data_IF_142002999293
#
_entry.id   IF_142002999293
#
_cell.length_a   1.000
_cell.length_b   1.000
_cell.length_c   1.000
_cell.angle_alpha   90.00
_cell.angle_beta   90.00
_cell.angle_gamma   90.00
#
_symmetry.space_group_name_H-M   'P 1'
#
loop_
_entity.id
_entity.type
_entity.pdbx_description
1 polymer ?
#
# COMPACT_ATOMS: atom_id res chain seq x y z
N UNK A 1 26.41 1.99 -7.66
CA UNK A 1 26.68 1.47 -6.49
C UNK A 1 25.55 2.82 -5.51
N UNK A 2 25.85 4.49 -6.07
CA UNK A 2 25.27 5.63 -4.90
C UNK A 2 23.51 5.20 -5.43
N UNK A 3 23.34 5.14 -6.37
CA UNK A 3 21.58 5.08 -6.68
C UNK A 3 20.58 4.09 -6.08
N UNK A 4 21.41 3.06 -5.19
CA UNK A 4 20.53 2.34 -4.54
C UNK A 4 20.25 2.80 -3.04
N UNK A 5 20.97 3.42 -2.67
CA UNK A 5 21.10 4.13 -1.47
C UNK A 5 20.29 5.19 -1.45
N UNK A 6 20.07 6.43 -2.31
CA UNK A 6 19.25 7.18 -2.16
C UNK A 6 17.57 6.99 -2.48
N UNK A 7 17.25 5.83 -3.19
CA UNK A 7 15.97 5.37 -3.49
C UNK A 7 15.72 4.54 -2.15
N UNK A 8 16.04 4.44 -1.51
CA UNK A 8 16.63 3.46 0.02
C UNK A 8 15.89 4.51 1.18
N UNK A 9 16.78 6.02 1.32
CA UNK A 9 16.38 6.88 2.08
C UNK A 9 15.22 7.50 1.40
N UNK A 10 14.67 7.81 0.29
CA UNK A 10 13.61 8.66 -0.12
C UNK A 10 12.11 7.77 0.25
N UNK A 11 12.34 6.45 0.09
CA UNK A 11 11.28 5.38 0.10
C UNK A 11 10.64 5.17 1.78
N UNK A 12 11.92 5.92 2.52
CA UNK A 12 11.64 5.73 3.89
C UNK A 12 11.65 6.95 4.54
N UNK A 13 11.43 7.83 4.03
CA UNK A 13 10.90 9.53 3.60
C UNK A 13 9.32 9.59 3.68
N UNK A 14 8.87 8.82 2.41
CA UNK A 14 7.48 8.58 1.88
C UNK A 14 6.70 7.89 2.99
N UNK A 15 7.49 7.10 3.40
CA UNK A 15 6.65 6.13 4.59
C UNK A 15 6.57 6.92 5.50
N UNK A 16 7.77 7.92 6.49
CA UNK A 16 7.74 8.36 7.67
C UNK A 16 6.87 10.01 7.49
N UNK A 17 6.63 10.30 6.05
CA UNK A 17 5.56 11.31 6.09
C UNK A 17 4.15 10.56 5.95
N UNK A 18 3.70 9.73 5.66
CA UNK A 18 2.50 9.10 5.90
C UNK A 18 2.24 9.02 7.45
N UNK A 19 2.90 8.04 7.82
CA UNK A 19 3.17 7.68 9.24
C UNK A 19 2.70 9.32 10.47
N UNK A 20 3.83 10.26 10.17
CA UNK A 20 3.57 11.57 10.69
C UNK A 20 2.36 12.31 10.44
N UNK A 21 1.75 12.01 9.17
CA UNK A 21 0.27 12.62 8.86
C UNK A 21 -0.64 12.00 9.67
N UNK A 22 -0.67 10.60 9.46
CA UNK A 22 -1.79 9.91 10.36
C UNK A 22 -2.24 9.69 11.82
N UNK A 23 -0.84 9.89 11.84
CA UNK A 23 -0.46 10.37 14.07
C UNK A 23 -0.87 11.79 14.17
N UNK A 24 -0.43 12.97 13.31
CA UNK A 24 -1.14 14.24 13.83
C UNK A 24 -2.46 13.90 14.82
N UNK A 25 -3.00 13.67 14.49
CA UNK A 25 -4.37 13.59 15.31
C UNK A 25 -4.73 12.95 16.39
N UNK A 26 -3.69 12.09 16.36
CA UNK A 26 -3.91 10.53 17.54
C UNK A 26 -3.29 11.09 18.78
N UNK A 27 -3.52 10.46 20.07
CA UNK A 27 -3.19 10.72 21.70
C UNK A 27 -1.89 9.13 21.36
N UNK A 28 -2.29 8.21 20.63
CA UNK A 28 -0.62 7.35 20.48
C UNK A 28 -0.34 6.94 19.23
N UNK A 29 0.37 6.79 18.98
CA UNK A 29 1.26 6.89 17.32
C UNK A 29 0.92 5.41 16.77
N UNK A 30 1.45 4.80 15.50
CA UNK A 30 1.51 3.75 15.10
C UNK A 30 2.87 4.30 14.48
N UNK A 31 3.96 3.01 14.56
CA UNK A 31 5.20 3.20 14.22
C UNK A 31 4.93 2.27 12.44
N UNK A 32 6.20 2.78 11.65
CA UNK A 32 6.10 2.39 10.21
C UNK A 32 5.98 0.71 10.21
N UNK A 33 6.62 0.33 10.81
CA UNK A 33 6.73 -1.45 10.43
C UNK A 33 5.31 -1.83 11.36
N UNK A 34 4.50 -0.91 12.46
CA UNK A 34 3.14 -1.73 12.35
C UNK A 34 2.31 -1.32 11.66
N UNK A 35 2.64 -0.79 10.72
CA UNK A 35 1.45 0.65 9.67
C UNK A 35 1.43 -1.05 8.76
N UNK A 36 3.09 -1.04 8.01
CA UNK A 36 3.34 -1.74 7.05
C UNK A 36 2.28 -2.90 7.32
N UNK A 37 2.59 -3.69 8.35
CA UNK A 37 2.41 -4.99 9.27
C UNK A 37 0.67 -4.74 8.99
N UNK A 38 0.27 -3.57 9.22
CA UNK A 38 -1.52 -3.60 8.94
C UNK A 38 -2.17 -3.69 7.51
N UNK A 39 -1.02 -3.21 7.05
CA UNK A 39 -0.97 -3.12 5.35
C UNK A 39 -1.43 -4.27 4.75
N UNK A 40 -0.17 -4.99 5.21
CA UNK A 40 0.17 -6.32 4.68
C UNK A 40 -1.22 -7.53 5.51
N UNK A 41 -2.10 -7.40 6.23
CA UNK A 41 -2.92 -8.26 7.15
C UNK A 41 -2.03 -9.23 8.04
N UNK A 42 -0.78 -8.57 8.17
CA UNK A 42 -0.11 -9.60 9.41
C UNK A 42 -0.13 -9.42 10.44
N UNK A 43 -1.20 -7.81 10.94
CA UNK A 43 -2.07 -7.17 11.74
C UNK A 43 -2.99 -7.40 11.71
N UNK A 44 -3.81 -7.81 12.66
CA UNK A 44 -5.68 -7.05 12.41
C UNK A 44 -6.44 -6.58 13.92
N UNK A 45 -5.38 -5.78 14.93
CA UNK A 45 -5.81 -5.58 16.09
C UNK A 45 -6.31 -3.94 15.49
N UNK A 46 -7.57 -4.12 16.27
CA UNK A 46 -8.72 -2.97 16.19
C UNK A 46 -8.72 -1.69 16.41
N UNK A 47 -7.41 -1.96 17.69
CA UNK A 47 -6.90 0.12 17.72
C UNK A 47 -5.89 0.87 17.23
N UNK A 48 -5.50 -0.67 15.64
CA UNK A 48 -4.66 0.35 14.10
C UNK A 48 -6.14 1.05 13.32
N UNK A 49 -7.14 0.32 13.52
CA UNK A 49 -8.53 0.87 12.82
C UNK A 49 -8.43 1.91 12.00
N UNK A 50 -8.23 3.06 13.10
CA UNK A 50 -7.99 4.51 13.07
C UNK A 50 -6.86 4.91 12.07
N UNK A 51 -5.58 4.17 11.95
CA UNK A 51 -5.10 4.81 11.81
C UNK A 51 -4.42 4.10 10.48
N UNK A 52 -5.02 2.80 9.84
CA UNK A 52 -5.08 2.58 8.72
C UNK A 52 -6.27 3.75 8.19
N UNK A 53 -7.42 4.03 8.14
CA UNK A 53 -8.57 4.48 8.21
C UNK A 53 -7.89 6.40 7.40
N UNK A 54 -6.75 6.95 8.81
CA UNK A 54 -6.34 7.89 8.13
C UNK A 54 -5.60 7.96 6.99
N UNK A 55 -4.39 6.27 6.95
CA UNK A 55 -3.55 6.79 5.59
C UNK A 55 -4.87 6.91 4.50
N UNK A 56 -5.93 6.01 4.35
CA UNK A 56 -6.83 6.29 3.31
C UNK A 56 -7.48 7.32 2.87
N UNK A 57 -7.75 8.45 4.00
CA UNK A 57 -8.50 9.18 3.81
C UNK A 57 -7.53 10.79 4.01
N UNK A 58 -6.67 11.02 4.67
CA UNK A 58 -5.44 11.72 4.87
C UNK A 58 -4.78 12.05 3.97
N UNK A 59 -3.65 10.85 3.62
CA UNK A 59 -2.59 10.58 3.05
C UNK A 59 -2.80 11.17 1.46
N UNK A 60 -2.24 11.92 0.76
CA UNK A 60 -2.60 12.39 -0.03
C UNK A 60 -1.87 10.96 -1.30
N UNK A 61 -2.91 11.22 -2.83
CA UNK A 61 -2.53 9.82 -3.51
C UNK A 61 -1.12 9.85 -4.18
N UNK A 62 0.03 10.59 -4.21
CA UNK A 62 0.96 10.78 -4.66
C UNK A 62 1.98 10.24 -3.80
N UNK A 63 2.02 9.89 -2.20
CA UNK A 63 2.71 9.45 -1.05
C UNK A 63 2.38 8.22 -1.34
N UNK A 64 0.86 7.52 -1.58
CA UNK A 64 0.33 6.45 -1.58
C UNK A 64 0.83 5.61 -2.56
N UNK A 65 0.94 6.07 -3.57
CA UNK A 65 1.90 5.53 -4.85
C UNK A 65 3.15 5.57 -4.93
N UNK A 66 3.89 6.44 -4.14
CA UNK A 66 5.06 6.46 -3.89
C UNK A 66 5.83 5.05 -3.18
N UNK A 67 4.65 4.47 -1.75
CA UNK A 67 5.27 3.71 -0.72
C UNK A 67 4.65 2.01 -2.10
N UNK A 68 3.92 1.96 -3.49
CA UNK A 68 3.95 1.40 -4.38
C UNK A 68 5.21 1.70 -5.12
N UNK A 69 5.80 2.50 -5.47
CA UNK A 69 6.72 2.32 -6.47
C UNK A 69 8.09 1.78 -5.78
N UNK A 70 8.40 2.59 -4.25
CA UNK A 70 9.13 2.27 -3.56
C UNK A 70 8.78 0.38 -2.78
N UNK A 71 8.22 -0.48 -3.18
CA UNK A 71 8.05 -1.39 -3.01
C UNK A 71 7.98 -1.85 -1.34
N UNK A 72 7.14 -1.22 -0.52
CA UNK A 72 7.10 -1.04 0.59
C UNK A 72 5.63 -2.23 0.88
N UNK A 73 4.48 -1.40 -0.23
CA UNK A 73 3.57 -2.38 -0.09
C UNK A 73 3.25 -2.02 -1.86
N UNK A 74 2.23 -3.02 -2.11
CA UNK A 74 1.29 -3.04 -3.27
C UNK A 74 -0.03 -2.44 -3.35
N UNK A 75 -0.48 -2.79 -4.65
CA UNK A 75 -1.85 -1.71 -4.60
C UNK A 75 -2.91 -2.70 -4.44
N UNK A 76 -1.94 -4.35 -4.55
CA UNK A 76 -3.50 -5.06 -4.12
C UNK A 76 -3.36 -5.73 -2.38
N UNK A 77 -2.51 -5.15 -1.77
CA UNK A 77 -2.60 -5.24 -0.38
C UNK A 77 -2.87 -4.50 0.01
N UNK A 78 -2.73 -2.84 -0.23
CA UNK A 78 -3.64 -1.73 -0.33
C UNK A 78 -4.78 -1.80 0.11
N UNK A 79 -5.25 -2.21 -1.23
CA UNK A 79 -7.04 -2.70 -1.65
C UNK A 79 -7.48 -3.86 -0.82
N UNK A 80 -7.19 -4.86 -0.79
CA UNK A 80 -7.10 -6.42 0.76
C UNK A 80 -7.35 -5.10 2.20
N UNK A 81 -6.44 -4.49 2.39
CA UNK A 81 -6.43 -3.26 3.80
C UNK A 81 -8.03 -3.02 3.65
N UNK A 82 -8.36 -2.06 2.58
CA UNK A 82 -9.40 -1.64 2.76
C UNK A 82 -10.69 -2.35 3.23
N UNK A 83 -10.61 -3.69 2.48
CA UNK A 83 -11.56 -5.18 2.11
C UNK A 83 -11.73 -5.49 4.25
N UNK A 84 -10.41 -5.40 4.65
CA UNK A 84 -10.03 -6.51 5.84
C UNK A 84 -10.36 -5.44 7.09
N UNK A 85 -10.21 -4.42 6.59
CA UNK A 85 -10.27 -3.25 8.00
C UNK A 85 -11.60 -2.52 7.97
N UNK A 86 -12.53 -3.07 6.82
CA UNK A 86 -14.14 -2.04 6.71
C UNK A 86 -14.16 -0.67 6.55
N UNK A 87 -13.54 -0.30 5.73
CA UNK A 87 -12.84 1.51 5.76
C UNK A 87 -14.44 1.74 4.90
N UNK A 88 -14.83 2.69 5.24
CA UNK A 88 -16.40 2.89 4.21
C UNK A 88 -15.50 4.52 3.87
N UNK A 89 -16.06 4.19 2.06
CA UNK A 89 -15.94 5.69 1.91
C UNK A 89 -14.50 6.08 1.86
N UNK A 90 -13.32 5.78 1.72
CA UNK A 90 -12.43 6.80 1.76
C UNK A 90 -12.11 7.33 0.31
N UNK A 91 -11.20 8.60 0.33
CA UNK A 91 -11.20 9.21 -0.57
C UNK A 91 -10.56 8.72 -2.24
N UNK A 92 -9.33 7.87 -1.01
CA UNK A 92 -8.61 7.42 -2.47
C UNK A 92 -8.71 6.02 -2.64
N UNK A 93 -10.35 5.23 -2.08
CA UNK A 93 -10.31 3.86 -2.15
C UNK A 93 -10.66 3.44 -3.43
N UNK A 94 -11.60 4.55 -4.33
CA UNK A 94 -11.57 3.93 -6.06
C UNK A 94 -10.37 4.08 -6.37
N UNK A 95 -9.52 4.71 -6.38
CA UNK A 95 -8.71 4.99 -7.38
C UNK A 95 -7.16 3.81 -6.88
N UNK A 96 -7.47 3.20 -5.67
CA UNK A 96 -6.48 2.04 -5.30
C UNK A 96 -6.89 0.83 -5.86
N UNK A 97 -8.45 0.50 -6.15
CA UNK A 97 -8.89 -0.56 -6.77
C UNK A 97 -9.00 -0.51 -8.14
N UNK A 98 -9.25 0.74 -8.45
CA UNK A 98 -8.80 0.82 -10.19
C UNK A 98 -7.66 0.29 -10.13
N UNK A 99 -6.60 0.82 -9.79
CA UNK A 99 -4.81 0.79 -9.53
C UNK A 99 -4.54 -0.73 -9.07
N UNK A 100 -5.48 -1.89 -8.39
CA UNK A 100 -5.23 -2.93 -8.34
C UNK A 100 -6.05 -4.14 -9.25
N UNK A 101 -6.84 -3.45 -9.89
CA UNK A 101 -7.62 -3.83 -11.33
C UNK A 101 -6.51 -4.52 -12.28
N UNK A 102 -5.86 -3.42 -12.89
CA UNK A 102 -4.97 -3.32 -13.80
C UNK A 102 -3.55 -4.33 -13.27
N UNK A 103 -3.10 -4.65 -12.26
CA UNK A 103 -2.63 -5.86 -11.57
C UNK A 103 -2.66 -7.63 -11.95
N UNK A 104 -4.20 -7.31 -11.64
CA UNK A 104 -4.60 -9.01 -11.88
C UNK A 104 -4.95 -9.14 -13.46
N UNK A 105 -5.33 -7.98 -14.26
CA UNK A 105 -5.31 -8.25 -15.81
C UNK A 105 -4.19 -8.33 -16.56
N UNK A 106 -2.76 -8.66 -16.00
CA UNK A 106 -1.96 -9.37 -16.73
C UNK A 106 -1.79 -10.84 -16.65
N UNK A 107 -2.16 -11.75 -17.41
CA UNK A 107 -2.04 -13.11 -17.75
C UNK A 107 -0.82 -12.90 -18.01
N UNK A 108 -0.47 -13.75 -17.79
CA UNK A 108 1.54 -14.18 -17.43
C UNK A 108 1.13 -14.61 -19.34
N UNK A 109 1.36 -14.08 -20.10
CA UNK A 109 1.71 -14.45 -22.24
C UNK A 109 2.97 -15.00 -22.01
N UNK A 110 3.67 -15.50 -21.11
CA UNK A 110 4.71 -16.68 -21.46
C UNK A 110 4.49 -17.87 -20.81
N UNK A 111 3.98 -19.01 -21.93
CA UNK A 111 3.52 -20.85 -21.43
C UNK A 111 2.59 -21.25 -22.93
N UNK A 112 2.21 -20.16 -23.42
CA UNK A 112 1.78 -21.20 -24.47
C UNK A 112 2.89 -21.41 -26.53
N UNK A 113 3.97 -21.31 -25.69
CA UNK A 113 5.07 -22.52 -26.43
C UNK A 113 4.65 -23.55 -26.96
N UNK A 114 4.34 -23.59 -28.47
CA UNK A 114 4.04 -24.05 -29.65
C UNK A 114 4.62 -25.65 -29.14
N UNK A 115 3.48 -26.57 -29.46
CA UNK A 115 3.97 -28.09 -29.65
C UNK A 115 3.03 -28.40 -30.42
N UNK A 116 3.17 -28.10 -31.74
CA UNK A 116 2.45 -28.54 -33.05
C UNK A 116 3.31 -29.58 -33.45
N UNK A 117 2.63 -30.86 -33.43
CA UNK A 117 2.90 -31.86 -34.28
C UNK A 117 4.54 -33.29 -33.81
N UNK A 118 4.43 -34.07 -34.68
CA UNK A 118 2.87 -34.78 -35.95
C UNK A 118 2.37 -35.69 -35.73
#
# INVERSE_FOLDING_TARGET
MASYWGMMEEAFANLTAAVTTINTPLPTGIDERTLLACLRGEISDERWRVHVQALFDEVDVSVLHNLVIDRLVTFQELSNAIDAWHLLSSDNERWIRQMASFSVGRPDAEGAGRSRQP
#
